data_IF_611612052184
#
_entry.id   IF_611612052184
#
_cell.length_a   1.000
_cell.length_b   1.000
_cell.length_c   1.000
_cell.angle_alpha   90.00
_cell.angle_beta   90.00
_cell.angle_gamma   90.00
#
_symmetry.space_group_name_H-M   'P 1'
#
loop_
_entity.id
_entity.type
_entity.pdbx_description
1 polymer ?
#
# COMPACT_ATOMS: atom_id res chain seq x y z
N UNK A 1 26.32 -51.85 -14.19
CA UNK A 1 25.98 -51.21 -13.39
C UNK A 1 26.39 -49.66 -13.83
N UNK A 2 25.92 -49.32 -14.62
CA UNK A 2 26.02 -47.64 -14.56
C UNK A 2 25.39 -46.31 -13.91
N UNK A 3 26.39 -46.14 -12.91
CA UNK A 3 25.37 -44.81 -11.54
C UNK A 3 25.75 -43.56 -12.73
N UNK A 4 24.68 -42.95 -12.72
CA UNK A 4 24.49 -41.60 -13.32
C UNK A 4 24.59 -40.74 -12.58
N UNK A 5 25.57 -39.48 -12.18
CA UNK A 5 25.78 -39.00 -11.04
C UNK A 5 24.86 -38.06 -11.92
N UNK A 6 23.78 -37.75 -11.03
CA UNK A 6 23.40 -36.18 -11.95
C UNK A 6 23.87 -35.28 -10.66
N UNK A 7 24.73 -34.37 -11.59
CA UNK A 7 25.07 -33.32 -10.99
C UNK A 7 24.16 -32.41 -11.32
N UNK A 8 23.26 -31.34 -10.44
CA UNK A 8 22.55 -30.58 -10.14
C UNK A 8 23.28 -29.37 -10.27
N UNK A 9 23.39 -29.02 -11.02
CA UNK A 9 24.38 -27.33 -11.58
C UNK A 9 23.23 -26.50 -10.45
N UNK A 10 23.52 -26.54 -9.59
CA UNK A 10 22.93 -25.22 -8.34
C UNK A 10 23.18 -24.13 -9.14
N UNK A 11 22.25 -23.11 -9.67
CA UNK A 11 22.41 -21.88 -10.25
C UNK A 11 22.43 -21.06 -9.16
N UNK A 12 23.49 -20.47 -8.54
CA UNK A 12 23.23 -19.54 -7.44
C UNK A 12 22.98 -18.44 -8.41
N UNK A 13 21.52 -17.65 -7.60
CA UNK A 13 20.95 -16.58 -8.31
C UNK A 13 22.06 -15.24 -7.51
N UNK A 14 22.42 -14.35 -8.53
CA UNK A 14 22.67 -13.29 -7.36
C UNK A 14 22.26 -11.96 -6.61
N UNK A 15 20.75 -12.56 -6.46
CA UNK A 15 19.92 -11.82 -6.23
C UNK A 15 19.26 -12.63 -5.65
N UNK A 16 18.96 -12.50 -3.97
CA UNK A 16 18.01 -13.16 -3.21
C UNK A 16 16.42 -12.26 -2.80
N UNK A 17 15.82 -11.07 -3.39
CA UNK A 17 15.35 -10.01 -2.91
C UNK A 17 14.68 -8.91 -4.10
N UNK A 18 14.01 -9.14 -4.45
CA UNK A 18 13.42 -8.06 -5.48
C UNK A 18 12.26 -7.42 -5.09
N UNK A 19 12.26 -6.07 -5.24
CA UNK A 19 11.45 -4.87 -5.05
C UNK A 19 10.95 -4.37 -5.76
N UNK A 20 9.80 -4.14 -5.61
CA UNK A 20 8.47 -3.77 -6.54
C UNK A 20 7.50 -3.01 -6.17
N UNK A 21 7.79 -2.15 -7.19
CA UNK A 21 6.69 -0.77 -7.10
C UNK A 21 5.75 -1.53 -8.12
N UNK A 22 4.42 -1.04 -7.54
CA UNK A 22 2.70 -1.51 -8.15
C UNK A 22 2.40 -0.65 -9.51
N UNK A 23 2.22 0.59 -9.34
CA UNK A 23 1.67 1.40 -10.45
C UNK A 23 2.78 2.04 -10.86
N UNK A 24 2.45 1.40 -12.38
CA UNK A 24 3.55 1.99 -13.57
C UNK A 24 4.77 1.11 -13.59
N UNK A 25 5.02 0.55 -12.94
CA UNK A 25 5.92 -1.01 -12.19
C UNK A 25 5.73 -1.99 -12.90
N UNK A 26 4.82 -2.88 -11.77
CA UNK A 26 4.35 -4.13 -11.83
C UNK A 26 3.10 -4.39 -12.77
N UNK A 27 2.59 -3.32 -12.27
CA UNK A 27 0.83 -3.36 -13.03
C UNK A 27 0.70 -2.42 -14.25
N UNK A 28 0.05 -2.48 -15.59
CA UNK A 28 -0.18 -1.84 -16.68
C UNK A 28 -0.97 -1.17 -16.26
N UNK A 29 -1.11 -0.15 -17.53
CA UNK A 29 -2.49 0.89 -17.54
C UNK A 29 -3.63 0.48 -16.98
N UNK A 30 -4.25 -1.04 -17.19
CA UNK A 30 -5.35 -1.78 -16.51
C UNK A 30 -5.25 -2.29 -14.74
N UNK A 31 -4.45 -1.86 -14.12
CA UNK A 31 -3.76 -2.06 -12.97
C UNK A 31 -3.53 -3.54 -12.63
N UNK A 32 -3.05 -4.39 -14.06
CA UNK A 32 -3.27 -5.81 -13.94
C UNK A 32 -1.91 -5.81 -14.24
N UNK A 33 -1.33 -7.44 -13.79
CA UNK A 33 0.01 -7.69 -13.96
C UNK A 33 0.20 -8.81 -15.65
N UNK A 34 1.39 -8.59 -16.01
CA UNK A 34 1.12 -8.84 -17.57
C UNK A 34 0.98 -10.81 -17.56
N UNK A 35 1.22 -11.64 -17.80
CA UNK A 35 1.08 -12.89 -18.06
C UNK A 35 2.53 -13.36 -17.81
N UNK A 36 3.26 -12.83 -18.72
CA UNK A 36 4.56 -12.76 -19.10
C UNK A 36 5.08 -12.42 -17.46
N UNK A 37 4.92 -11.40 -17.00
CA UNK A 37 5.78 -10.74 -15.49
C UNK A 37 5.22 -11.60 -14.73
N UNK A 38 3.81 -12.25 -14.55
CA UNK A 38 3.10 -12.69 -13.58
C UNK A 38 4.00 -14.55 -13.25
N UNK A 39 4.39 -15.01 -14.56
CA UNK A 39 5.12 -16.28 -15.05
C UNK A 39 6.66 -16.20 -14.51
N UNK A 40 7.19 -15.13 -15.39
CA UNK A 40 8.53 -15.06 -14.59
C UNK A 40 9.01 -14.50 -13.24
N UNK A 41 7.71 -13.86 -12.58
CA UNK A 41 7.82 -13.50 -11.13
C UNK A 41 7.70 -14.66 -10.25
N UNK A 42 6.89 -15.85 -10.63
CA UNK A 42 6.73 -17.01 -10.19
C UNK A 42 7.79 -18.35 -10.28
N UNK A 43 8.30 -18.02 -11.36
CA UNK A 43 9.42 -18.78 -11.40
C UNK A 43 10.88 -18.74 -10.60
N UNK A 44 10.89 -17.39 -10.70
CA UNK A 44 12.27 -16.68 -9.50
C UNK A 44 11.99 -17.05 -8.16
N UNK A 45 10.83 -16.82 -8.02
CA UNK A 45 10.45 -17.07 -6.38
C UNK A 45 10.71 -18.30 -5.89
N UNK A 46 10.13 -19.97 -7.06
CA UNK A 46 11.05 -20.94 -7.06
C UNK A 46 12.02 -21.34 -7.09
N UNK A 47 13.17 -20.16 -7.31
CA UNK A 47 14.39 -20.66 -7.78
C UNK A 47 15.15 -19.80 -6.08
N UNK A 48 14.34 -19.51 -5.42
CA UNK A 48 14.48 -18.92 -3.68
C UNK A 48 14.52 -17.47 -3.52
N UNK A 49 14.69 -16.53 -5.16
CA UNK A 49 14.26 -15.36 -5.04
C UNK A 49 12.70 -14.89 -4.10
N UNK A 50 12.72 -14.19 -3.01
CA UNK A 50 11.73 -13.42 -2.69
C UNK A 50 11.57 -11.99 -3.06
N UNK A 51 9.98 -12.16 -3.18
CA UNK A 51 8.59 -10.90 -3.70
C UNK A 51 9.11 -9.84 -2.62
N UNK A 52 9.13 -8.33 -3.03
CA UNK A 52 8.76 -7.81 -2.07
C UNK A 52 7.80 -6.88 -2.71
N UNK A 53 6.71 -6.18 -2.62
CA UNK A 53 5.35 -5.57 -3.25
C UNK A 53 6.03 -4.07 -2.24
N UNK A 54 5.88 -2.66 -3.17
CA UNK A 54 6.23 -1.67 -2.15
C UNK A 54 5.23 -0.64 -2.94
N UNK A 55 4.58 0.30 -2.47
CA UNK A 55 3.91 0.89 -2.42
C UNK A 55 3.07 1.71 -1.55
N UNK A 56 2.15 2.62 -1.83
CA UNK A 56 1.41 3.98 -0.97
C UNK A 56 -0.23 3.30 -1.13
N UNK A 57 -0.51 2.35 -1.61
CA UNK A 57 -1.43 1.75 -1.19
C UNK A 57 -1.81 1.14 -0.34
N UNK A 58 -2.70 1.09 0.43
CA UNK A 58 -3.21 0.24 1.63
C UNK A 58 -2.68 -1.13 1.04
N UNK A 59 -2.84 -1.62 2.60
CA UNK A 59 -2.76 -3.34 1.84
C UNK A 59 -3.57 -3.84 1.58
N UNK A 60 -4.74 -3.57 2.07
CA UNK A 60 -5.99 -3.85 1.17
C UNK A 60 -6.16 -4.17 -0.42
N UNK A 61 -5.44 -3.10 -0.74
CA UNK A 61 -5.10 -2.47 -2.23
C UNK A 61 -4.24 -3.84 -2.78
N UNK A 62 -3.19 -3.92 -1.87
CA UNK A 62 -1.74 -4.62 -2.53
C UNK A 62 -2.09 -6.08 -2.46
N UNK A 63 -2.92 -6.64 -1.33
CA UNK A 63 -3.37 -7.93 -1.35
C UNK A 63 -3.40 -8.94 -2.54
N UNK A 64 -4.91 -8.60 -3.27
CA UNK A 64 -4.85 -9.10 -4.69
C UNK A 64 -3.65 -9.54 -5.47
N UNK A 65 -2.85 -8.87 -5.36
CA UNK A 65 -1.45 -8.86 -6.63
C UNK A 65 -0.63 -9.79 -6.04
N UNK A 66 -0.23 -10.15 -4.62
CA UNK A 66 0.59 -10.53 -3.98
C UNK A 66 -0.24 -12.05 -4.00
N UNK A 67 -0.96 -12.40 -3.56
CA UNK A 67 -1.86 -13.38 -3.71
C UNK A 67 -1.55 -14.23 -5.74
N UNK A 68 -1.62 -12.88 -6.34
CA UNK A 68 -1.68 -13.48 -7.77
C UNK A 68 -0.27 -13.65 -7.97
N UNK A 69 0.51 -13.30 -7.12
CA UNK A 69 2.25 -14.12 -7.71
C UNK A 69 2.32 -14.97 -6.21
N UNK A 70 1.53 -16.06 -6.07
CA UNK A 70 1.74 -16.53 -4.89
C UNK A 70 2.75 -16.26 -4.00
N UNK A 71 2.73 -15.16 -3.25
CA UNK A 71 3.83 -14.91 -2.93
C UNK A 71 3.78 -15.33 -1.16
N UNK A 72 2.83 -15.78 -0.50
CA UNK A 72 2.47 -16.92 0.97
C UNK A 72 2.96 -18.11 0.44
N UNK A 73 3.81 -18.46 -0.15
CA UNK A 73 3.94 -20.02 -1.01
C UNK A 73 5.89 -19.93 -0.46
N UNK A 74 6.07 -18.64 -1.25
CA UNK A 74 8.02 -18.74 -1.34
C UNK A 74 8.12 -17.29 -0.36
N UNK A 75 7.39 -16.63 1.47
CA UNK A 75 8.14 -16.08 2.04
C UNK A 75 8.51 -14.97 1.36
N UNK A 76 7.46 -14.10 0.49
CA UNK A 76 7.70 -12.59 -0.05
C UNK A 76 6.90 -11.71 1.06
N UNK A 77 7.13 -10.65 1.24
CA UNK A 77 6.63 -9.26 1.55
C UNK A 77 6.24 -8.47 1.42
N UNK A 78 5.31 -7.37 2.21
CA UNK A 78 4.29 -6.55 1.54
C UNK A 78 4.82 -4.85 2.13
N UNK A 79 5.10 -4.51 1.81
CA UNK A 79 5.02 -3.04 2.08
C UNK A 79 3.89 -1.80 1.28
N UNK A 80 3.26 -1.76 2.50
CA UNK A 80 1.92 -0.74 2.42
C UNK A 80 1.87 0.19 2.85
N UNK A 81 1.38 1.47 2.65
CA UNK A 81 1.32 3.13 3.47
C UNK A 81 2.75 3.51 3.24
N UNK A 82 3.09 3.76 1.85
CA UNK A 82 4.14 4.56 1.76
C UNK A 82 5.60 3.68 2.85
N UNK A 83 5.06 2.29 3.01
CA UNK A 83 6.45 1.61 3.97
C UNK A 83 6.31 1.90 5.06
N UNK A 84 4.60 2.31 5.89
CA UNK A 84 4.14 2.74 7.13
C UNK A 84 3.97 0.91 7.62
N UNK A 85 3.48 0.31 6.55
CA UNK A 85 3.37 -1.71 7.38
C UNK A 85 4.49 -2.10 6.40
N UNK A 86 4.93 -3.27 7.19
CA UNK A 86 5.92 -4.00 6.49
C UNK A 86 5.32 -5.23 6.91
N UNK A 87 4.95 -6.40 5.92
CA UNK A 87 3.86 -7.77 6.47
C UNK A 87 5.13 -8.87 6.09
N UNK A 88 5.29 -9.71 6.52
CA UNK A 88 5.46 -11.11 6.09
C UNK A 88 4.41 -11.85 5.40
N UNK A 89 4.18 -11.89 3.97
CA UNK A 89 3.11 -12.55 3.32
C UNK A 89 3.08 -13.91 3.36
N UNK A 90 4.12 -14.63 3.84
CA UNK A 90 3.51 -16.41 4.21
C UNK A 90 3.60 -16.29 6.05
N UNK A 91 3.87 -15.96 6.65
CA UNK A 91 3.21 -15.89 8.21
C UNK A 91 1.95 -14.98 8.01
N UNK A 92 1.72 -13.90 7.47
CA UNK A 92 0.81 -12.99 7.95
C UNK A 92 1.31 -12.00 9.13
N UNK A 93 2.59 -12.11 9.69
CA UNK A 93 3.60 -11.52 11.01
C UNK A 93 3.66 -9.77 10.58
N UNK A 94 2.85 -8.99 11.63
CA UNK A 94 3.26 -7.94 11.22
C UNK A 94 4.82 -6.95 11.81
N UNK A 95 5.66 -6.86 10.68
CA UNK A 95 7.12 -7.18 11.18
C UNK A 95 7.48 -5.58 11.64
N UNK A 96 6.02 -4.83 10.85
CA UNK A 96 6.75 -3.23 11.22
C UNK A 96 5.91 -2.26 11.13
N UNK A 97 5.33 -1.38 12.03
CA UNK A 97 3.96 -0.45 11.58
C UNK A 97 4.72 0.67 12.31
N UNK A 98 3.89 1.67 11.29
CA UNK A 98 4.16 3.14 11.79
C UNK A 98 3.00 3.79 11.46
N UNK A 99 2.65 3.95 12.52
CA UNK A 99 0.89 5.19 12.70
C UNK A 99 1.35 6.49 12.67
N UNK A 100 0.38 7.25 12.34
CA UNK A 100 0.36 8.39 12.36
C UNK A 100 -0.06 8.98 13.93
N UNK A 101 0.88 9.57 15.21
CA UNK A 101 0.40 10.24 15.76
C UNK A 101 -1.14 10.65 16.77
N UNK A 102 -1.48 10.51 17.18
CA UNK A 102 -2.82 10.55 17.42
C UNK A 102 -3.59 12.00 17.37
N UNK A 103 -2.87 12.87 17.73
CA UNK A 103 -2.21 14.25 18.04
C UNK A 103 -2.66 15.03 16.43
N UNK A 104 -1.67 14.51 15.73
CA UNK A 104 -1.80 14.79 14.57
C UNK A 104 -3.15 15.00 13.55
N UNK A 105 -3.84 13.63 13.63
CA UNK A 105 -5.09 13.51 12.81
C UNK A 105 -6.11 14.06 13.18
N UNK A 106 -6.29 15.14 14.25
CA UNK A 106 -7.21 16.59 14.08
C UNK A 106 -6.63 17.64 13.74
N UNK A 107 -5.38 17.55 13.44
CA UNK A 107 -4.56 18.73 12.82
C UNK A 107 -4.81 18.59 11.04
N UNK A 108 -5.05 17.12 10.69
CA UNK A 108 -5.26 16.94 9.33
C UNK A 108 -6.69 17.32 8.68
N UNK A 109 -7.39 16.93 9.75
CA UNK A 109 -8.93 16.90 9.03
C UNK A 109 -9.15 18.32 9.34
N UNK A 110 -9.04 19.09 10.29
CA UNK A 110 -9.26 20.94 10.49
C UNK A 110 -8.61 21.65 9.25
N UNK A 111 -7.51 20.58 8.96
CA UNK A 111 -6.50 21.69 7.44
C UNK A 111 -7.83 21.37 6.42
N UNK A 112 -8.08 19.97 6.22
CA UNK A 112 -8.52 19.23 5.25
C UNK A 112 -10.05 20.15 5.07
N UNK A 113 -11.00 20.45 5.90
CA UNK A 113 -11.87 20.88 6.03
C UNK A 113 -12.15 22.53 5.71
N UNK A 114 -11.09 23.01 6.42
CA UNK A 114 -11.09 24.62 6.34
C UNK A 114 -10.45 24.94 4.75
N UNK A 115 -9.42 24.09 4.42
CA UNK A 115 -9.61 24.06 2.26
C UNK A 115 -10.55 23.48 2.02
N UNK A 116 -11.49 22.94 2.15
CA UNK A 116 -13.07 22.67 1.89
C UNK A 116 -12.51 21.36 0.67
N UNK A 117 -11.15 20.34 1.26
CA UNK A 117 -11.19 19.53 0.74
C UNK A 117 -11.43 18.08 1.42
N UNK A 118 -11.49 16.99 0.70
CA UNK A 118 -12.28 15.40 1.24
C UNK A 118 -10.91 14.89 2.28
N UNK A 119 -11.04 14.26 3.44
CA UNK A 119 -10.10 13.68 4.24
C UNK A 119 -10.49 12.22 4.07
N UNK A 120 -10.00 11.37 3.88
CA UNK A 120 -10.32 9.72 4.57
C UNK A 120 -8.69 9.04 5.13
N UNK A 121 -9.35 8.28 5.77
CA UNK A 121 -8.84 7.09 5.75
C UNK A 121 -8.61 5.48 5.89
N UNK A 122 -8.50 4.78 6.33
CA UNK A 122 -8.20 3.43 5.73
C UNK A 122 -8.87 2.28 7.15
N UNK A 123 -10.01 1.69 6.92
CA UNK A 123 -10.02 1.09 8.06
C UNK A 123 -10.24 -0.99 7.24
N UNK A 124 -9.13 -1.65 7.59
CA UNK A 124 -9.74 -3.31 6.88
C UNK A 124 -9.86 -2.91 5.47
N UNK A 125 -11.28 -3.37 5.13
CA UNK A 125 -11.40 -3.19 3.60
C UNK A 125 -12.62 -2.17 3.10
N UNK A 126 -12.65 -1.16 4.25
CA UNK A 126 -13.41 0.33 4.02
C UNK A 126 -12.12 1.87 4.42
N UNK A 127 -12.47 2.70 2.78
CA UNK A 127 -12.31 3.61 3.36
C UNK A 127 -13.20 4.47 3.85
N UNK A 128 -13.00 5.47 5.30
CA UNK A 128 -13.63 6.05 5.61
C UNK A 128 -13.60 7.23 5.48
N UNK A 129 -14.55 7.71 5.53
CA UNK A 129 -15.27 9.72 5.18
C UNK A 129 -16.12 9.93 5.20
N UNK A 130 -16.10 11.72 5.55
CA UNK A 130 -17.74 12.13 5.66
C UNK A 130 -18.05 11.83 4.27
N UNK A 131 -17.25 12.00 2.89
CA UNK A 131 -17.69 12.59 2.03
C UNK A 131 -17.35 11.44 0.64
N UNK A 132 -18.55 10.55 0.96
CA UNK A 132 -18.80 9.29 -0.25
C UNK A 132 -18.58 9.75 -1.64
N UNK A 133 -19.54 10.94 -1.72
CA UNK A 133 -19.41 11.12 -3.27
C UNK A 133 -18.51 11.94 -3.73
N UNK A 134 -17.80 12.28 -3.14
CA UNK A 134 -16.18 13.05 -3.43
C UNK A 134 -15.55 12.36 -4.68
N UNK A 135 -15.72 12.57 -6.20
CA UNK A 135 -14.73 11.96 -7.44
C UNK A 135 -13.45 11.38 -6.95
N UNK A 136 -12.72 12.31 -5.91
CA UNK A 136 -11.20 11.67 -6.06
C UNK A 136 -11.41 10.39 -4.73
N UNK A 137 -12.33 10.37 -3.79
CA UNK A 137 -12.96 9.23 -2.50
C UNK A 137 -13.30 8.24 -3.05
N UNK A 138 -14.32 8.58 -4.52
CA UNK A 138 -14.57 6.95 -5.02
C UNK A 138 -13.36 6.94 -5.81
N UNK A 139 -12.70 7.70 -6.90
CA UNK A 139 -11.43 7.22 -7.48
C UNK A 139 -10.31 6.19 -6.27
N UNK A 140 -10.15 6.41 -5.52
CA UNK A 140 -9.04 5.84 -4.74
C UNK A 140 -10.25 4.65 -4.27
N UNK A 141 -11.32 4.69 -3.92
CA UNK A 141 -12.37 3.18 -3.76
C UNK A 141 -12.09 2.38 -4.64
N UNK A 142 -12.42 3.17 -6.06
CA UNK A 142 -12.24 2.02 -6.88
C UNK A 142 -10.31 1.64 -7.58
N UNK A 143 -9.70 2.13 -7.40
CA UNK A 143 -8.51 2.11 -7.44
C UNK A 143 -7.60 0.89 -6.76
N UNK A 144 -8.13 0.24 -5.02
CA UNK A 144 -7.92 -0.39 -4.16
C UNK A 144 -9.33 -1.10 -4.06
N UNK A 145 -10.39 -1.43 -5.12
CA UNK A 145 -11.15 -2.26 -4.50
C UNK A 145 -11.66 -2.13 -3.54
N UNK A 146 -11.82 -1.48 -2.70
CA UNK A 146 -12.56 -0.64 -1.30
C UNK A 146 -14.08 -0.37 -1.20
N UNK A 147 -13.87 -0.71 -0.47
CA UNK A 147 -15.67 -0.17 0.03
C UNK A 147 -15.70 1.30 0.34
N UNK A 148 -16.24 2.18 0.74
CA UNK A 148 -16.56 3.80 1.37
C UNK A 148 -17.55 3.14 1.82
N UNK A 149 -16.98 3.94 3.34
CA UNK A 149 -17.74 3.46 5.08
C UNK A 149 -17.61 4.97 5.04
N UNK A 150 -18.83 6.03 4.72
CA UNK A 150 -19.38 7.05 5.29
C UNK A 150 -19.76 7.03 6.83
N UNK A 151 -18.82 8.16 7.36
CA UNK A 151 -19.70 9.08 8.59
C UNK A 151 -20.31 9.68 8.80
N UNK A 152 -20.76 10.37 9.87
CA UNK A 152 -21.24 11.66 10.48
C UNK A 152 -19.85 12.11 11.17
N UNK A 153 -19.10 11.61 12.07
CA UNK A 153 -18.04 12.41 12.30
C UNK A 153 -16.44 11.18 12.25
N UNK A 154 -16.21 12.20 11.34
CA UNK A 154 -14.43 11.84 11.60
C UNK A 154 -13.80 11.41 12.54
N UNK A 155 -13.56 12.26 13.25
CA UNK A 155 -12.63 12.16 14.42
C UNK A 155 -12.98 11.30 15.36
N UNK A 156 -14.26 10.54 15.34
CA UNK A 156 -15.14 9.88 16.17
C UNK A 156 -15.06 8.83 15.99
N UNK A 157 -15.24 8.62 14.53
CA UNK A 157 -15.53 6.96 14.13
C UNK A 157 -14.62 5.86 13.27
N UNK A 158 -13.29 7.08 13.32
CA UNK A 158 -12.09 6.15 12.80
C UNK A 158 -11.55 5.29 14.26
N UNK A 159 -10.90 4.00 13.48
CA UNK A 159 -10.17 3.66 14.71
C UNK A 159 -8.80 3.88 14.71
N UNK A 160 -8.40 4.43 15.56
CA UNK A 160 -6.92 4.99 16.03
C UNK A 160 -6.46 3.78 16.64
N UNK A 161 -5.18 3.48 16.09
CA UNK A 161 -4.21 4.60 15.51
C UNK A 161 -4.61 3.92 13.87
N UNK A 162 -4.23 5.20 13.51
CA UNK A 162 -3.89 4.92 11.39
C UNK A 162 -2.79 5.37 11.13
N UNK A 163 -2.42 4.36 10.01
CA UNK A 163 -1.40 4.41 9.43
C UNK A 163 -1.38 5.22 8.52
N UNK A 164 -2.12 5.69 7.67
CA UNK A 164 -2.15 6.86 6.73
C UNK A 164 -3.03 8.01 6.76
N UNK A 165 -3.67 9.22 6.71
CA UNK A 165 -4.72 10.05 5.94
C UNK A 165 -4.29 10.49 5.27
N UNK A 166 -5.22 10.15 4.14
CA UNK A 166 -5.15 11.10 2.58
C UNK A 166 -6.34 12.15 2.37
N UNK A 167 -5.43 13.08 1.69
CA UNK A 167 -6.29 14.00 1.86
C UNK A 167 -6.53 14.73 -0.07
N UNK A 168 -7.64 14.92 -0.37
CA UNK A 168 -7.98 14.63 -1.59
C UNK A 168 -8.63 15.72 -2.07
N UNK A 169 -8.19 16.17 -4.18
CA UNK A 169 -9.37 17.35 -4.49
C UNK A 169 -8.37 18.37 -5.38
N UNK A 170 -8.79 19.17 -5.65
CA UNK A 170 -7.95 19.87 -7.03
C UNK A 170 -6.74 20.05 -6.51
N UNK A 171 -5.81 19.66 -7.84
CA UNK A 171 -4.28 20.70 -7.37
C UNK A 171 -4.02 21.68 -6.81
N UNK A 172 -4.82 22.57 -7.52
CA UNK A 172 -4.81 24.56 -7.02
C UNK A 172 -4.71 24.54 -5.36
N UNK A 173 -5.85 23.66 -5.08
CA UNK A 173 -5.75 23.53 -3.44
C UNK A 173 -5.34 22.67 -2.68
N UNK A 174 -5.12 21.58 -3.02
CA UNK A 174 -3.92 20.86 -2.28
C UNK A 174 -1.88 20.93 -2.63
N UNK A 175 -2.07 21.96 -3.75
CA UNK A 175 -0.62 22.14 -3.45
C UNK A 175 0.18 23.07 -2.06
N UNK A 176 -0.99 24.16 -2.04
CA UNK A 176 -0.81 25.22 -0.66
C UNK A 176 -0.69 24.79 0.56
N UNK A 177 -2.05 23.62 0.33
CA UNK A 177 -2.11 23.14 2.09
C UNK A 177 -1.02 21.95 1.90
N UNK A 178 -0.51 20.97 1.03
CA UNK A 178 0.90 20.57 1.31
C UNK A 178 1.83 21.13 1.69
N UNK A 179 2.62 22.46 1.26
CA UNK A 179 3.04 23.23 2.08
C UNK A 179 3.44 23.68 2.92
N UNK A 180 1.73 24.27 3.74
CA UNK A 180 1.83 24.70 5.02
C UNK A 180 1.45 23.17 6.09
N UNK A 181 1.03 21.58 5.44
CA UNK A 181 1.38 20.94 6.63
C UNK A 181 2.50 20.59 6.44
N UNK A 182 3.30 20.38 5.42
CA UNK A 182 4.95 19.83 5.44
C UNK A 182 5.78 20.76 6.64
N UNK A 183 5.52 22.48 6.79
CA UNK A 183 5.88 23.16 7.53
C UNK A 183 5.39 22.76 8.65
N UNK A 184 4.04 22.70 9.01
CA UNK A 184 3.77 23.03 10.29
C UNK A 184 4.18 21.54 10.93
N UNK A 185 4.01 20.57 10.17
CA UNK A 185 4.20 19.08 10.73
C UNK A 185 5.87 18.57 10.75
N UNK A 186 6.73 19.38 10.27
CA UNK A 186 8.01 18.68 10.37
C UNK A 186 8.40 17.76 11.40
N UNK A 187 8.75 16.83 11.11
CA UNK A 187 9.94 15.91 12.15
C UNK A 187 8.95 15.50 12.76
N UNK A 188 7.42 15.32 12.67
CA UNK A 188 6.47 14.79 13.33
C UNK A 188 6.01 13.52 12.37
N UNK A 189 5.60 14.16 11.16
CA UNK A 189 5.17 13.17 9.69
C UNK A 189 5.42 13.28 8.54
N UNK A 190 5.61 12.93 7.56
CA UNK A 190 5.97 13.12 6.29
C UNK A 190 4.34 13.19 5.52
N UNK A 191 4.38 14.67 4.70
CA UNK A 191 3.64 15.11 4.00
C UNK A 191 3.58 15.13 2.77
#
# INVERSE_FOLDING_TARGET
RFSFIFVQKQYYMKYKLIVLDLDGTLTNSKKEITPRNKETLIRIQEKGVRLVLASGRPTYGIVPLANELRMNEFGGFILSYNGGDIINWESGEMIYENVLPNEVVPVLYESARTSQLAILTYDGADIVTEHSTDPYVQKEAFLNKMNIRETNDFLTDITLPVAKCLIVGDADKLMPLEAELSLRLQGQINV
#
